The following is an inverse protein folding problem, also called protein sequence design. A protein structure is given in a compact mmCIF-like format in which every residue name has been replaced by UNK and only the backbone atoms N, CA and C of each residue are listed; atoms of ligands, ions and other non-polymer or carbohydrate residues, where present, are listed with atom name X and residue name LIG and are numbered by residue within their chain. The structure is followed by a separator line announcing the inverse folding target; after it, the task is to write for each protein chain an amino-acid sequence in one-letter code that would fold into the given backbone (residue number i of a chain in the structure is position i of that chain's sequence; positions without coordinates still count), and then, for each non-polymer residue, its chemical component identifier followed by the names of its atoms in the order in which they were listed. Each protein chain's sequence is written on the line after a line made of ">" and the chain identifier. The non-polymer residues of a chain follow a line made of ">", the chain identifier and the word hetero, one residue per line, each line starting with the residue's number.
data_IF_594507162870
#
_entry.id   IF_594507162870
#
_cell.length_a   1.000
_cell.length_b   1.000
_cell.length_c   1.000
_cell.angle_alpha   90.00
_cell.angle_beta   90.00
_cell.angle_gamma   90.00
#
_symmetry.space_group_name_H-M   'P 1'
#
loop_
_entity.id
_entity.type
_entity.pdbx_description
1 polymer ?
#
# COMPACT_ATOMS: atom_id res chain seq x y z
N UNK A 1 -6.14 7.33 19.63
CA UNK A 1 -6.70 7.42 18.01
C UNK A 1 -5.83 7.37 17.52
N UNK A 2 -5.45 6.43 16.53
CA UNK A 2 -4.47 6.85 15.67
C UNK A 2 -4.31 8.20 14.68
N UNK A 3 -3.19 8.62 14.54
CA UNK A 3 -2.90 9.59 13.58
C UNK A 3 -2.18 9.23 12.74
N UNK A 4 -2.87 8.70 11.25
CA UNK A 4 -2.29 8.72 10.44
C UNK A 4 -1.47 9.85 9.67
N UNK A 5 -0.38 9.51 9.08
CA UNK A 5 0.26 11.01 7.96
C UNK A 5 1.50 10.07 7.36
N UNK A 6 1.51 10.72 6.16
CA UNK A 6 2.11 9.79 4.96
C UNK A 6 2.71 11.36 3.84
N UNK A 7 3.03 10.87 2.91
CA UNK A 7 3.44 11.91 1.84
C UNK A 7 2.90 11.11 0.48
N UNK A 8 1.97 11.47 -0.17
CA UNK A 8 1.50 10.90 -1.77
C UNK A 8 2.73 11.54 -2.84
N UNK A 9 3.36 10.52 -3.42
CA UNK A 9 4.02 10.76 -4.73
C UNK A 9 3.52 11.99 -5.66
N UNK A 10 2.31 11.79 -6.26
CA UNK A 10 2.09 12.70 -7.08
C UNK A 10 0.27 12.22 -7.37
N UNK A 11 -0.70 13.31 -7.13
CA UNK A 11 -1.82 13.27 -7.32
C UNK A 11 -2.00 14.46 -8.63
N UNK A 12 -2.08 13.63 -9.76
CA UNK A 12 -2.89 14.48 -10.84
C UNK A 12 -4.43 14.65 -11.16
N UNK A 13 -4.79 16.47 -11.49
CA UNK A 13 -6.00 16.90 -11.36
C UNK A 13 -6.40 16.89 -12.57
N UNK A 14 -7.40 16.43 -13.28
CA UNK A 14 -8.23 17.11 -14.62
C UNK A 14 -9.87 16.99 -14.28
N UNK A 15 -10.27 17.86 -14.45
CA UNK A 15 -11.84 18.11 -14.14
C UNK A 15 -12.04 17.67 -12.85
N UNK A 16 -13.17 16.58 -12.62
CA UNK A 16 -12.71 15.75 -11.62
C UNK A 16 -12.73 14.62 -11.26
N UNK A 17 -11.25 14.67 -12.22
CA UNK A 17 -10.95 13.26 -12.34
C UNK A 17 -9.44 13.19 -11.00
N UNK A 18 -9.13 12.24 -10.35
CA UNK A 18 -8.46 12.51 -9.57
C UNK A 18 -7.10 11.07 -9.76
N UNK A 19 -6.05 10.56 -10.34
CA UNK A 19 -5.17 10.27 -10.33
C UNK A 19 -4.20 9.78 -9.12
N UNK A 20 -3.64 9.18 -8.63
CA UNK A 20 -2.40 8.71 -7.67
C UNK A 20 -2.18 8.35 -8.66
N UNK A 21 -0.31 8.59 -8.51
CA UNK A 21 0.69 7.54 -8.81
C UNK A 21 1.83 7.86 -7.81
N UNK A 22 2.46 6.34 -7.19
CA UNK A 22 3.42 6.42 -6.57
C UNK A 22 4.73 6.37 -8.08
N UNK A 23 5.62 6.17 -7.65
CA UNK A 23 6.91 6.48 -8.31
C UNK A 23 8.24 5.19 -7.89
N UNK A 24 8.05 4.13 -8.97
CA UNK A 24 9.41 3.34 -8.41
C UNK A 24 10.22 3.07 -9.36
N UNK A 25 11.52 2.76 -9.10
CA UNK A 25 13.01 2.65 -9.60
C UNK A 25 13.04 1.27 -10.25
N UNK A 26 12.79 0.40 -9.76
CA UNK A 26 13.37 -0.79 -9.79
C UNK A 26 12.13 -2.17 -9.39
N UNK A 27 11.71 -1.96 -8.30
CA UNK A 27 10.53 -3.63 -8.06
C UNK A 27 9.22 -2.52 -7.95
N UNK A 28 8.34 -3.31 -8.46
CA UNK A 28 7.03 -2.83 -8.60
C UNK A 28 5.78 -4.01 -8.33
N UNK A 29 5.31 -3.85 -7.82
CA UNK A 29 4.23 -5.34 -7.57
C UNK A 29 3.65 -5.59 -8.64
N UNK A 30 3.15 -7.22 -9.14
CA UNK A 30 2.52 -7.40 -10.21
C UNK A 30 0.77 -7.19 -9.32
N UNK A 31 -0.21 -6.82 -10.74
CA UNK A 31 -1.44 -6.68 -10.29
C UNK A 31 -1.93 -7.69 -9.95
N UNK A 32 -1.63 -8.45 -10.23
CA UNK A 32 -2.26 -9.57 -9.32
C UNK A 32 -1.93 -9.63 -7.87
N UNK A 33 -0.45 -9.12 -7.44
CA UNK A 33 -0.53 -9.37 -5.55
C UNK A 33 -0.47 -7.97 -5.15
N UNK A 34 -1.28 -6.79 -6.06
CA UNK A 34 -1.67 -5.60 -5.39
C UNK A 34 -2.95 -5.87 -4.81
N UNK A 35 -3.90 -6.85 -5.69
CA UNK A 35 -5.89 -7.25 -5.34
C UNK A 35 -5.36 -8.30 -5.20
N UNK A 36 -4.49 -9.11 -4.34
CA UNK A 36 -4.64 -10.94 -4.48
C UNK A 36 -6.55 -11.53 -4.02
N UNK A 37 -6.69 -12.21 -4.91
CA UNK A 37 -8.16 -12.66 -4.30
C UNK A 37 -8.23 -13.21 -2.86
N UNK A 38 -7.23 -13.80 -2.63
CA UNK A 38 -6.86 -14.24 -1.52
C UNK A 38 -5.38 -13.78 -0.32
N UNK A 39 -5.53 -13.99 0.65
CA UNK A 39 -4.19 -13.10 1.60
C UNK A 39 -4.58 -11.65 1.20
N UNK A 40 -3.29 -11.20 1.70
CA UNK A 40 -2.89 -9.54 2.17
C UNK A 40 -1.87 -9.07 0.96
N UNK A 41 -2.29 -7.69 0.31
CA UNK A 41 -1.34 -7.31 -0.93
C UNK A 41 -0.43 -7.16 -0.25
N UNK A 42 0.43 -7.48 -1.82
CA UNK A 42 2.23 -6.72 -1.41
C UNK A 42 2.29 -5.97 -1.10
N UNK A 43 1.31 -4.80 -1.07
CA UNK A 43 1.77 -3.57 -0.39
C UNK A 43 0.08 -2.83 0.08
N UNK A 44 0.51 -2.27 1.07
CA UNK A 44 -1.05 -1.37 1.82
C UNK A 44 -0.44 -0.10 1.15
N UNK A 45 0.72 0.46 0.17
CA UNK A 45 0.86 1.90 0.19
C UNK A 45 -0.31 2.61 -0.98
N UNK A 46 -0.90 2.30 -2.07
CA UNK A 46 -1.51 2.68 -3.13
C UNK A 46 -3.26 3.10 -1.83
N UNK A 47 -3.21 1.80 -1.11
CA UNK A 47 -4.70 2.26 -0.36
C UNK A 47 -4.94 2.86 1.01
N UNK A 48 -3.07 2.91 1.22
CA UNK A 48 -3.26 4.24 2.25
C UNK A 48 -3.33 5.75 1.40
N UNK A 49 -2.50 5.65 -0.09
CA UNK A 49 -3.07 7.29 -0.36
C UNK A 49 -4.02 7.15 -1.18
N UNK A 50 -4.91 6.31 -1.00
CA UNK A 50 -6.44 6.54 -1.55
C UNK A 50 -7.23 7.10 0.06
N UNK A 51 -7.17 6.27 1.55
CA UNK A 51 -7.83 6.86 2.56
C UNK A 51 -7.39 8.48 2.77
N UNK A 52 -6.04 8.42 2.31
CA UNK A 52 -5.58 9.85 2.89
C UNK A 52 -6.21 10.52 2.09
N UNK A 53 -6.21 10.84 1.00
CA UNK A 53 -6.48 11.47 -0.47
C UNK A 53 -8.10 11.97 -0.47
N UNK A 54 -9.37 10.58 0.09
CA UNK A 54 -10.33 10.63 0.27
C UNK A 54 -10.74 11.07 1.35
N UNK A 55 -9.90 11.12 2.66
CA UNK A 55 -10.22 11.80 3.66
C UNK A 55 -10.03 13.30 3.73
N UNK A 56 -9.39 13.93 2.55
CA UNK A 56 -9.49 15.34 2.43
C UNK A 56 -10.12 15.65 1.03
N UNK A 57 -11.60 14.85 0.66
CA UNK A 57 -12.78 14.84 0.37
C UNK A 57 -12.24 15.04 -1.43
N UNK A 58 -11.08 14.47 -1.62
CA UNK A 58 -10.95 14.01 -2.80
C UNK A 58 -11.55 13.03 -3.77
N UNK A 59 -12.30 12.36 -4.65
CA UNK A 59 -12.76 11.46 -5.17
C UNK A 59 -11.55 10.79 -6.15
N UNK A 60 -10.53 9.38 -5.72
CA UNK A 60 -10.26 8.89 -6.33
C UNK A 60 -10.34 8.12 -7.93
N UNK A 61 -9.85 8.36 -8.93
CA UNK A 61 -10.80 7.66 -9.81
C UNK A 61 -9.29 6.77 -11.08
N UNK A 62 -8.48 6.77 -10.57
CA UNK A 62 -7.37 5.87 -10.46
C UNK A 62 -6.09 5.62 -9.86
N UNK A 63 -5.00 4.80 -9.23
CA UNK A 63 -3.98 4.96 -8.60
C UNK A 63 -3.51 3.26 -8.92
N UNK A 64 -1.66 4.14 -8.97
CA UNK A 64 -1.17 3.21 -9.58
C UNK A 64 0.29 3.49 -9.45
N UNK A 65 0.76 2.60 -9.41
CA UNK A 65 2.45 2.62 -9.99
C UNK A 65 2.98 3.22 -10.85
N UNK A 66 4.38 4.10 -11.24
CA UNK A 66 4.82 4.21 -12.53
C UNK A 66 6.06 3.63 -12.28
N UNK A 67 6.67 2.64 -13.21
CA UNK A 67 8.12 2.12 -12.86
C UNK A 67 8.90 2.47 -14.19
N UNK A 68 9.94 3.35 -13.55
CA UNK A 68 11.22 4.20 -14.81
C UNK A 68 11.59 3.55 -15.15
N UNK A 69 12.23 2.33 -14.62
CA UNK A 69 13.15 1.06 -15.32
C UNK A 69 12.64 0.47 -16.55
N UNK A 70 11.11 0.54 -16.00
CA UNK A 70 10.19 -0.47 -16.96
C UNK A 70 9.42 0.93 -17.98
N UNK A 71 9.88 1.71 -17.77
CA UNK A 71 8.61 2.55 -18.68
C UNK A 71 7.09 2.50 -18.57
N UNK A 72 6.78 1.67 -17.49
CA UNK A 72 5.10 1.48 -17.47
C UNK A 72 4.77 1.52 -15.90
N UNK A 73 2.97 2.13 -16.37
CA UNK A 73 2.14 1.53 -15.03
C UNK A 73 1.92 -0.03 -14.63
N UNK A 74 1.91 -0.30 -13.72
CA UNK A 74 0.91 -0.80 -12.56
C UNK A 74 -0.46 -0.67 -11.90
N UNK A 75 -1.02 -0.80 -12.40
CA UNK A 75 -2.28 0.02 -12.19
C UNK A 75 -3.23 -1.15 -11.03
N UNK A 76 -3.84 -0.17 -10.09
CA UNK A 76 -4.82 -1.30 -8.79
C UNK A 76 -6.11 -0.94 -9.35
N UNK A 77 -6.22 0.41 -10.02
CA UNK A 77 -7.40 0.49 -10.85
C UNK A 77 -7.18 1.57 -11.45
N UNK A 78 -8.37 2.44 -12.76
CA UNK A 78 -8.26 3.28 -13.54
C UNK A 78 -9.68 2.93 -14.34
N UNK A 79 -10.64 4.08 -13.79
CA UNK A 79 -11.58 3.97 -14.42
C UNK A 79 -11.68 5.29 -15.64
N UNK A 80 -10.81 5.58 -16.19
CA UNK A 80 -10.29 6.65 -17.40
C UNK A 80 -9.93 5.95 -18.53
N UNK A 81 -9.59 4.64 -18.07
CA UNK A 81 -9.18 3.62 -19.56
C UNK A 81 -10.26 2.73 -20.46
N UNK A 82 -11.84 2.99 -19.94
CA UNK A 82 -12.80 1.87 -20.32
C UNK A 82 -12.28 0.45 -20.65
N UNK A 83 -11.42 0.30 -19.77
CA UNK A 83 -11.04 -1.24 -20.26
C UNK A 83 -11.32 -2.04 -19.13
N UNK A 84 -11.62 -3.38 -18.72
CA UNK A 84 -11.46 -4.16 -17.84
C UNK A 84 -10.76 -4.63 -17.17
N UNK A 85 -11.22 -4.01 -16.30
CA UNK A 85 -10.27 -3.61 -14.84
C UNK A 85 -10.87 -3.49 -13.58
N UNK A 86 -10.66 -3.43 -12.27
CA UNK A 86 -10.65 -3.26 -11.71
C UNK A 86 -11.12 -1.59 -11.16
N UNK A 87 -12.68 -1.35 -10.52
CA UNK A 87 -12.81 -0.26 -10.24
C UNK A 87 -12.81 0.02 -9.25
N UNK A 88 -12.72 1.28 -8.80
CA UNK A 88 -12.80 2.32 -7.38
C UNK A 88 -13.79 1.48 -6.45
N UNK A 89 -14.80 0.94 -6.97
CA UNK A 89 -16.29 0.37 -6.13
C UNK A 89 -16.25 -0.92 -6.24
N UNK A 90 -14.93 -1.75 -6.55
CA UNK A 90 -14.94 -3.15 -6.16
C UNK A 90 -14.46 -3.07 -4.80
N UNK A 91 -15.47 -3.97 -4.16
CA UNK A 91 -15.08 -3.78 -2.64
C UNK A 91 -14.14 -4.45 -2.34
N UNK A 92 -13.49 -5.08 -2.94
CA UNK A 92 -11.97 -5.44 -2.33
C UNK A 92 -11.01 -4.16 -1.79
N UNK A 93 -11.31 -3.27 -2.52
CA UNK A 93 -10.45 -1.97 -2.04
C UNK A 93 -10.39 -1.36 -1.02
N UNK A 94 -11.97 -1.40 -0.18
CA UNK A 94 -12.45 -0.76 0.84
C UNK A 94 -12.40 -1.91 1.77
N UNK A 95 -12.31 -3.10 1.81
CA UNK A 95 -12.09 -4.18 2.76
C UNK A 95 -10.46 -4.26 2.81
N UNK A 96 -9.49 -3.93 1.62
CA UNK A 96 -8.14 -3.69 1.80
C UNK A 96 -7.41 -2.97 2.61
N UNK A 97 -8.53 -1.72 2.39
CA UNK A 97 -8.32 -0.55 3.56
C UNK A 97 -8.48 -0.49 4.81
N UNK A 98 -9.65 -1.18 4.40
CA UNK A 98 -10.46 -1.48 6.35
C UNK A 98 -9.15 -2.54 7.08
N UNK A 99 -8.54 -3.80 6.50
CA UNK A 99 -7.80 -4.69 6.66
C UNK A 99 -5.96 -4.44 6.93
N UNK A 100 -5.69 -2.83 6.41
CA UNK A 100 -4.39 -2.24 6.45
C UNK A 100 -5.09 -1.15 8.13
N UNK A 101 -5.70 -0.87 8.15
CA UNK A 101 -6.13 -0.10 9.48
C UNK A 101 -5.91 -1.02 10.43
N UNK A 102 -6.60 -2.49 10.58
CA UNK A 102 -6.63 -3.36 11.51
C UNK A 102 -5.39 -3.80 12.28
N UNK A 103 -4.34 -4.15 10.93
CA UNK A 103 -2.82 -4.22 10.93
C UNK A 103 -2.18 -3.21 11.55
N UNK A 104 -2.53 -2.02 11.21
CA UNK A 104 -1.91 -0.51 12.22
C UNK A 104 -2.28 -0.55 13.46
N UNK A 105 -3.69 -1.05 13.83
CA UNK A 105 -3.63 -1.00 15.24
C UNK A 105 -2.96 -2.48 15.83
N UNK A 106 -3.13 -3.24 15.25
CA UNK A 106 -2.36 -4.43 15.83
C UNK A 106 -0.89 -4.04 16.25
N UNK A 107 -0.60 -3.54 14.78
CA UNK A 107 1.22 -2.97 15.25
C UNK A 107 1.26 -2.30 16.27
N UNK A 108 0.22 -1.34 16.61
CA UNK A 108 -0.23 -0.36 17.80
C UNK A 108 0.27 -0.62 19.06
N UNK A 109 -0.79 -1.89 19.22
CA UNK A 109 -0.90 -2.73 20.41
C UNK A 109 0.50 -3.07 21.12
N UNK A 110 1.26 -3.76 19.35
CA UNK A 110 2.50 -4.35 19.87
C UNK A 110 3.09 -4.11 20.74
N UNK A 111 3.23 -3.02 19.59
CA UNK A 111 4.32 -1.44 19.99
C UNK A 111 4.26 -1.22 21.36
N UNK A 112 2.75 -0.90 21.98
CA UNK A 112 2.74 -0.15 23.21
C UNK A 112 2.82 -1.03 24.17
N UNK A 113 2.95 -2.85 23.94
CA UNK A 113 2.91 -4.22 24.78
C UNK A 113 4.74 -4.05 25.14
N UNK A 114 5.42 -3.59 23.99
CA UNK A 114 6.90 -3.82 24.03
C UNK A 114 7.27 -5.27 23.01
N UNK A 115 6.28 -5.64 22.66
CA UNK A 115 6.69 -6.77 21.93
C UNK A 115 7.49 -6.25 19.81
N UNK A 116 8.65 -6.33 20.21
CA UNK A 116 9.23 -5.90 18.51
C UNK A 116 9.54 -7.14 17.77
N UNK A 117 9.01 -8.46 18.13
CA UNK A 117 9.59 -9.63 17.89
C UNK A 117 9.32 -9.21 16.19
N UNK A 118 10.26 -9.74 15.36
CA UNK A 118 10.42 -9.30 13.97
C UNK A 118 10.57 -10.90 13.03
N UNK A 119 10.02 -10.82 12.07
CA UNK A 119 9.34 -12.27 10.96
C UNK A 119 11.28 -11.41 10.31
N UNK A 120 10.51 -12.02 8.66
CA UNK A 120 11.74 -12.12 7.43
C UNK A 120 12.82 -11.00 7.38
N UNK A 121 13.80 -11.54 7.42
CA UNK A 121 15.23 -10.96 8.34
C UNK A 121 16.48 -10.74 6.57
N UNK A 122 15.94 -11.46 5.61
CA UNK A 122 16.99 -11.53 4.34
C UNK A 122 17.24 -10.10 3.79
N UNK A 123 16.79 -9.08 4.07
CA UNK A 123 17.14 -7.63 3.54
C UNK A 123 17.21 -6.88 4.90
N UNK A 124 17.13 -6.95 6.13
CA UNK A 124 17.23 -6.65 7.49
C UNK A 124 18.64 -5.53 7.73
N UNK A 125 18.49 -4.63 7.46
CA UNK A 125 20.06 -3.65 7.90
C UNK A 125 20.73 -3.89 9.51
N UNK A 126 19.32 -4.14 10.01
CA UNK A 126 19.57 -4.58 11.72
C UNK A 126 19.73 -5.72 12.22
N UNK A 127 19.95 -6.74 11.08
CA UNK A 127 20.46 -8.07 11.63
C UNK A 127 21.56 -8.55 11.88
N UNK A 128 22.64 -7.76 11.95
CA UNK A 128 23.75 -8.20 12.90
C UNK A 128 23.58 -7.59 14.92
N UNK A 129 22.48 -6.84 15.17
CA UNK A 129 21.94 -6.15 16.30
C UNK A 129 20.62 -7.47 16.48
N UNK A 130 19.84 -7.75 15.56
CA UNK A 130 19.06 -8.16 15.93
C UNK A 130 19.77 -10.14 17.05
N UNK A 131 19.15 -9.68 18.18
CA UNK A 131 19.35 -11.13 19.04
C UNK A 131 18.41 -12.48 18.34
N UNK A 132 17.32 -12.17 17.91
CA UNK A 132 16.56 -13.46 17.50
C UNK A 132 17.23 -14.42 16.50
N UNK A 133 18.53 -14.14 15.88
CA UNK A 133 19.68 -14.54 15.04
C UNK A 133 20.71 -15.38 16.10
N UNK A 134 20.37 -15.20 17.44
CA UNK A 134 21.32 -16.30 18.53
C UNK A 134 20.72 -16.68 19.74
N UNK A 135 19.27 -16.79 19.45
CA UNK A 135 18.38 -17.88 20.00
C UNK A 135 18.79 -19.22 19.75
N UNK A 136 20.18 -19.80 20.52
CA UNK A 136 20.42 -20.71 20.33
C UNK A 136 18.77 -21.83 20.89
N UNK A 137 18.12 -22.35 20.07
CA UNK A 137 17.21 -23.34 20.55
C UNK A 137 17.63 -24.44 21.12
#
# INVERSE_FOLDING_TARGET
>A
KLLLRGRIDRISRSGDFRSLVDYKKSYTPSVSSLAPEDGIPASFQLYFYILLAEGEGEKVNSASYYNFGKEKYVKLFDESSGRKGMSREDKRIDARIEEMLNLVEAMKARIDTGDFSAGNCDSCDFRNICRTRFTVR
#
